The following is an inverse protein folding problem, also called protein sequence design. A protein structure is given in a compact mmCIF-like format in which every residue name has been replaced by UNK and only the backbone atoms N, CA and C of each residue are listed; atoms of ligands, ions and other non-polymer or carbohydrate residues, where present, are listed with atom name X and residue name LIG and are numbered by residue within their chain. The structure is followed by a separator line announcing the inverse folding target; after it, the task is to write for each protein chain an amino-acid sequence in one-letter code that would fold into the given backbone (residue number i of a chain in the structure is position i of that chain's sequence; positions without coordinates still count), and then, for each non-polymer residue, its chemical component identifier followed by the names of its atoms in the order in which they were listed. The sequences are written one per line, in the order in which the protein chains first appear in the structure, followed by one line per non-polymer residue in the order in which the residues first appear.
data_IF_026361744700
#
_entry.id   IF_026361744700
#
_cell.length_a   1.000
_cell.length_b   1.000
_cell.length_c   1.000
_cell.angle_alpha   90.00
_cell.angle_beta   90.00
_cell.angle_gamma   90.00
#
_symmetry.space_group_name_H-M   'P 1'
#
loop_
_entity.id
_entity.type
_entity.pdbx_description
1 polymer ?
#
# COMPACT_ATOMS: atom_id res chain seq x y z
N UNK A 1 4.48 4.08 18.05
CA UNK A 1 3.14 4.19 17.74
C UNK A 1 2.30 4.99 18.42
N UNK A 2 1.58 5.93 17.93
CA UNK A 2 0.76 6.91 18.22
C UNK A 2 -0.98 6.97 18.27
N UNK A 3 -1.19 6.53 18.93
CA UNK A 3 -2.67 7.02 19.33
C UNK A 3 -3.19 8.31 18.82
N UNK A 4 -3.98 8.37 17.71
CA UNK A 4 -4.72 9.51 16.85
C UNK A 4 -6.07 9.63 17.20
N UNK A 5 -6.46 8.64 17.48
CA UNK A 5 -8.28 8.71 18.26
C UNK A 5 -8.39 7.32 19.03
N UNK A 6 -9.46 7.55 20.05
CA UNK A 6 -9.87 6.39 20.80
C UNK A 6 -9.96 4.91 20.16
N UNK A 7 -8.57 3.83 20.82
CA UNK A 7 -8.61 2.65 19.67
C UNK A 7 -8.01 2.59 18.37
N UNK A 8 -7.76 4.12 17.63
CA UNK A 8 -6.89 4.17 16.41
C UNK A 8 -5.67 4.25 16.72
N UNK A 9 -4.45 3.50 16.07
CA UNK A 9 -3.38 3.86 16.02
C UNK A 9 -2.53 3.97 14.69
N UNK A 10 -1.57 4.47 15.18
CA UNK A 10 -0.65 5.37 14.09
C UNK A 10 0.99 4.65 14.17
N UNK A 11 1.38 3.57 13.48
CA UNK A 11 3.03 3.52 12.87
C UNK A 11 3.76 3.89 11.92
N UNK A 12 4.55 4.60 12.45
CA UNK A 12 5.61 5.30 11.80
C UNK A 12 6.73 3.91 11.24
N UNK A 13 6.78 3.10 10.16
CA UNK A 13 7.88 2.49 9.72
C UNK A 13 8.77 2.91 8.87
N UNK A 14 8.72 3.86 7.99
CA UNK A 14 9.76 4.46 7.60
C UNK A 14 9.18 6.09 7.52
N UNK A 15 10.36 6.88 7.34
CA UNK A 15 11.62 6.32 7.17
C UNK A 15 12.57 5.78 7.97
N UNK A 16 13.77 5.76 8.17
CA UNK A 16 14.52 5.12 9.05
C UNK A 16 14.75 5.70 9.72
N UNK A 17 15.61 5.99 11.45
CA UNK A 17 16.14 6.97 11.77
C UNK A 17 17.15 7.14 11.09
N UNK A 18 18.23 6.33 10.71
CA UNK A 18 19.29 7.51 9.67
C UNK A 18 18.70 7.02 8.24
N UNK A 19 18.30 8.21 7.38
CA UNK A 19 17.74 8.45 6.09
C UNK A 19 18.85 7.22 5.16
N UNK A 20 17.82 6.58 4.02
CA UNK A 20 18.74 6.12 3.05
C UNK A 20 20.03 7.11 2.12
N UNK A 21 20.77 6.75 1.74
CA UNK A 21 21.92 7.06 0.98
C UNK A 21 22.45 6.46 -0.02
N UNK A 22 21.98 6.80 -1.27
CA UNK A 22 23.16 6.63 -2.65
C UNK A 22 21.70 4.90 -3.11
N UNK A 23 20.38 5.01 -2.40
CA UNK A 23 19.74 3.59 -2.84
C UNK A 23 19.07 3.96 -4.32
N UNK A 24 19.57 5.08 -5.16
CA UNK A 24 18.97 5.29 -6.40
C UNK A 24 17.73 5.89 -6.66
N UNK A 25 17.27 5.84 -5.77
CA UNK A 25 16.07 6.57 -5.33
C UNK A 25 15.59 7.19 -3.91
N UNK A 26 17.00 8.12 -3.45
CA UNK A 26 17.02 8.31 -2.07
C UNK A 26 15.42 9.39 -1.68
N UNK A 27 14.89 9.97 -2.35
CA UNK A 27 13.67 10.61 -2.22
C UNK A 27 12.64 9.63 -1.96
N UNK A 28 12.30 8.72 -2.66
CA UNK A 28 10.88 7.79 -2.84
C UNK A 28 11.42 6.77 -1.55
N UNK A 29 12.92 5.81 -1.54
CA UNK A 29 13.09 5.23 -0.25
C UNK A 29 13.00 5.60 1.20
N UNK A 30 13.30 7.00 1.29
CA UNK A 30 12.62 7.83 2.24
C UNK A 30 11.51 8.68 2.59
N UNK A 31 9.98 8.27 1.45
CA UNK A 31 8.77 8.15 1.70
C UNK A 31 8.44 7.76 3.25
N UNK A 32 7.30 8.17 3.83
CA UNK A 32 6.61 8.14 4.71
C UNK A 32 5.91 6.76 4.58
N UNK A 33 6.05 5.66 5.44
CA UNK A 33 5.13 4.04 5.62
C UNK A 33 4.71 4.16 6.66
N UNK A 34 3.26 4.35 6.54
CA UNK A 34 2.49 4.24 7.59
C UNK A 34 1.79 3.18 8.32
N UNK A 35 1.34 2.39 9.61
CA UNK A 35 0.36 1.39 9.20
C UNK A 35 -0.73 1.86 10.49
N UNK A 36 -1.68 2.38 9.33
CA UNK A 36 -2.86 2.37 10.71
C UNK A 36 -3.94 1.26 11.10
N UNK A 37 -3.73 0.87 12.42
CA UNK A 37 -4.73 -0.33 13.01
C UNK A 37 -6.48 0.84 13.91
N UNK A 38 -7.23 0.13 13.44
CA UNK A 38 -8.40 -0.12 14.23
C UNK A 38 -9.02 -1.07 14.19
N UNK A 39 -8.46 -1.19 15.73
CA UNK A 39 -9.30 -2.99 16.07
C UNK A 39 -8.92 -3.89 15.13
N UNK A 40 -9.87 -4.65 14.47
CA UNK A 40 -8.97 -5.93 13.84
C UNK A 40 -8.41 -5.29 12.31
N UNK A 41 -9.14 -3.96 11.71
CA UNK A 41 -8.61 -3.78 10.73
C UNK A 41 -7.39 -2.68 10.36
N UNK A 42 -6.81 -2.92 9.36
CA UNK A 42 -5.50 -2.26 9.65
C UNK A 42 -5.18 -2.10 8.03
N UNK A 43 -4.44 -0.93 7.86
CA UNK A 43 -3.98 -0.10 6.50
C UNK A 43 -2.83 -0.16 6.48
N UNK A 44 -1.81 -0.45 5.42
CA UNK A 44 -0.28 -0.02 4.84
C UNK A 44 -0.62 0.56 4.06
N UNK A 45 0.28 2.21 4.04
CA UNK A 45 0.09 2.96 3.58
C UNK A 45 1.35 3.01 3.11
N UNK A 46 1.77 2.16 1.91
CA UNK A 46 3.58 2.46 1.60
C UNK A 46 3.67 3.15 0.73
N UNK A 47 2.80 4.92 0.46
CA UNK A 47 3.91 5.91 -0.21
C UNK A 47 4.44 5.56 -1.18
N UNK A 48 5.27 6.18 -1.92
CA UNK A 48 6.48 5.70 -3.16
C UNK A 48 7.89 4.98 -2.81
N UNK A 49 7.51 4.34 -2.13
CA UNK A 49 8.67 3.23 -1.38
C UNK A 49 9.07 2.63 -2.99
N UNK A 50 10.26 2.59 -3.03
CA UNK A 50 10.64 1.34 -3.96
C UNK A 50 10.96 -0.09 -3.42
N UNK A 51 11.58 -1.06 -4.20
CA UNK A 51 12.25 -2.54 -3.66
C UNK A 51 13.10 -2.14 -2.52
N UNK A 52 13.79 -1.04 -2.95
CA UNK A 52 15.35 -1.34 -1.49
C UNK A 52 14.23 -1.09 -0.14
N UNK A 53 13.60 0.06 -0.11
CA UNK A 53 12.71 -0.27 1.17
C UNK A 53 11.28 -1.11 1.20
N UNK A 54 11.39 -1.65 0.88
CA UNK A 54 10.56 -3.03 0.61
C UNK A 54 10.69 -4.06 1.14
N UNK A 55 12.60 -4.01 1.05
CA UNK A 55 12.86 -5.60 1.10
C UNK A 55 13.85 -5.04 2.30
N UNK A 56 14.28 -3.76 2.81
CA UNK A 56 14.11 -3.34 4.22
C UNK A 56 13.20 -3.65 5.16
N UNK A 57 12.00 -2.96 4.77
CA UNK A 57 11.15 -3.46 5.96
C UNK A 57 10.37 -5.03 5.86
N UNK A 58 10.78 -5.57 5.23
CA UNK A 58 10.70 -7.29 5.01
C UNK A 58 11.55 -7.62 5.89
N UNK A 59 12.92 -7.14 6.14
CA UNK A 59 14.28 -7.76 6.97
C UNK A 59 14.03 -7.10 8.41
N UNK A 60 13.33 -6.01 8.82
CA UNK A 60 13.10 -5.56 9.93
C UNK A 60 12.13 -6.60 10.75
N UNK A 61 12.11 -6.19 12.21
CA UNK A 61 11.08 -6.48 13.23
C UNK A 61 9.38 -6.17 12.95
N UNK A 62 9.29 -5.18 12.17
CA UNK A 62 8.15 -4.33 11.93
C UNK A 62 7.04 -5.03 11.54
N UNK A 63 5.73 -5.09 12.15
CA UNK A 63 4.40 -5.85 11.95
C UNK A 63 3.92 -5.57 10.48
N UNK A 64 4.01 -6.08 9.16
CA UNK A 64 3.57 -5.38 7.91
C UNK A 64 1.96 -5.85 7.61
N UNK A 65 1.67 -7.01 8.41
CA UNK A 65 0.52 -7.68 7.81
C UNK A 65 -0.53 -6.73 8.13
N UNK A 66 -1.54 -6.26 7.14
CA UNK A 66 -2.47 -5.27 6.84
C UNK A 66 -3.25 -5.46 5.85
N UNK A 67 -4.44 -5.49 6.63
CA UNK A 67 -6.07 -5.82 5.80
C UNK A 67 -5.71 -4.91 4.57
N UNK A 68 -5.19 -3.81 4.46
CA UNK A 68 -5.49 -3.42 3.37
C UNK A 68 -4.20 -2.71 2.86
N UNK A 69 -3.86 -2.98 1.79
CA UNK A 69 -2.71 -2.18 1.15
C UNK A 69 -3.07 -1.14 0.26
N UNK A 70 -2.51 -0.20 0.40
CA UNK A 70 -2.36 0.75 -0.68
C UNK A 70 -0.79 0.38 -1.28
N UNK A 71 -1.33 0.43 -2.89
CA UNK A 71 0.10 -0.48 -3.40
C UNK A 71 1.05 0.98 -2.99
N UNK A 72 2.73 0.81 -2.88
CA UNK A 72 3.48 1.36 -3.49
C UNK A 72 3.25 2.06 -4.82
N UNK A 73 4.40 3.23 -4.69
CA UNK A 73 4.26 3.87 -5.62
C UNK A 73 3.46 3.99 -7.19
N UNK A 74 2.48 3.93 -6.80
CA UNK A 74 1.39 4.10 -7.50
C UNK A 74 1.19 2.54 -8.63
N UNK A 75 1.96 1.81 -8.08
CA UNK A 75 2.08 0.58 -8.75
C UNK A 75 2.85 0.65 -9.91
N UNK A 76 4.38 1.30 -9.49
CA UNK A 76 5.25 1.57 -10.26
C UNK A 76 5.96 -0.02 -10.30
N UNK A 77 6.63 -0.53 -11.56
CA UNK A 77 7.62 -1.64 -11.39
C UNK A 77 8.65 -1.84 -10.61
N UNK A 78 9.11 -0.88 -10.14
CA UNK A 78 10.24 -1.14 -9.10
C UNK A 78 9.60 -0.87 -7.66
N UNK A 79 8.07 -1.25 -7.70
CA UNK A 79 7.45 -1.58 -6.08
C UNK A 79 6.96 -2.58 -5.88
N UNK A 80 5.74 -3.19 -4.92
CA UNK A 80 5.12 -4.20 -4.32
C UNK A 80 6.01 -5.36 -4.74
N UNK A 81 7.20 -5.71 -4.56
CA UNK A 81 7.83 -7.34 -4.83
C UNK A 81 7.27 -7.86 -4.23
N UNK A 82 7.45 -9.04 -4.77
CA UNK A 82 6.94 -10.54 -4.02
C UNK A 82 6.78 -10.45 -2.45
N UNK A 83 7.99 -9.96 -2.08
CA UNK A 83 8.63 -10.71 -0.86
C UNK A 83 7.97 -9.36 0.03
N UNK A 84 7.46 -8.62 -0.08
CA UNK A 84 7.15 -7.58 0.29
C UNK A 84 5.47 -7.62 0.88
N UNK A 85 4.46 -8.07 -0.80
CA UNK A 85 3.56 -8.55 -0.80
C UNK A 85 2.83 -9.67 0.00
N UNK A 86 3.98 -10.81 -0.11
CA UNK A 86 3.57 -11.69 0.97
C UNK A 86 3.62 -11.65 2.54
N UNK A 87 4.88 -10.55 2.74
CA UNK A 87 4.67 -10.15 4.34
C UNK A 87 3.46 -9.23 4.23
N UNK A 88 2.83 -8.34 3.54
CA UNK A 88 1.71 -7.61 3.83
C UNK A 88 0.58 -8.44 4.12
N UNK A 89 0.17 -9.40 2.91
CA UNK A 89 -0.51 -10.62 3.03
C UNK A 89 -2.17 -9.79 2.99
N UNK A 90 -2.81 -8.67 1.97
CA UNK A 90 -3.18 -8.45 2.38
C UNK A 90 -4.92 -8.54 1.89
N UNK A 91 -5.84 -8.41 2.48
CA UNK A 91 -7.11 -8.56 1.51
C UNK A 91 -7.70 -8.08 0.54
N UNK A 92 -7.48 -6.24 0.91
CA UNK A 92 -7.23 -5.29 -0.09
C UNK A 92 -6.79 -5.16 -1.06
N UNK A 93 -6.45 -4.50 -1.98
CA UNK A 93 -5.31 -3.66 -2.68
C UNK A 93 -5.62 -2.47 -3.04
N UNK A 94 -5.36 -1.32 -2.92
CA UNK A 94 -5.79 -0.03 -3.22
C UNK A 94 -4.35 0.54 -4.59
N UNK A 95 -4.86 0.68 -5.69
CA UNK A 95 -3.92 1.63 -6.64
C UNK A 95 -4.46 2.69 -7.03
N UNK A 96 -3.60 3.80 -6.27
CA UNK A 96 -3.87 5.26 -7.11
C UNK A 96 -3.38 5.69 -8.05
N UNK A 97 -3.40 5.57 -8.83
CA UNK A 97 -2.89 6.06 -10.44
C UNK A 97 -4.26 6.60 -10.94
N UNK A 98 -3.85 7.97 -11.86
CA UNK A 98 -4.26 8.63 -12.99
C UNK A 98 -4.51 8.22 -14.07
N UNK A 99 -5.95 8.73 -14.06
CA UNK A 99 -6.43 7.76 -15.67
C UNK A 99 -5.71 8.67 -16.49
N UNK A 100 -5.25 7.44 -17.59
CA UNK A 100 -3.67 8.59 -18.99
C UNK A 100 -2.91 8.83 -18.18
N UNK A 101 -2.22 8.54 -17.27
CA UNK A 101 -0.81 8.87 -16.54
C UNK A 101 0.05 8.63 -17.32
N UNK A 102 0.96 9.39 -17.72
CA UNK A 102 2.46 9.80 -18.55
C UNK A 102 3.29 7.96 -18.01
N UNK A 103 3.29 7.89 -16.69
CA UNK A 103 4.10 6.71 -16.43
C UNK A 103 3.90 5.47 -16.70
N UNK A 104 2.84 5.44 -17.27
CA UNK A 104 1.86 4.09 -17.73
C UNK A 104 1.68 3.36 -16.09
N UNK A 105 1.37 4.03 -15.35
CA UNK A 105 0.63 3.13 -14.18
C UNK A 105 -0.58 2.97 -13.64
N UNK A 106 -0.80 1.85 -12.77
CA UNK A 106 0.09 0.87 -12.67
C UNK A 106 0.80 0.29 -14.25
N UNK A 107 1.70 -0.31 -13.61
CA UNK A 107 2.69 -1.37 -14.18
C UNK A 107 2.30 -2.49 -14.70
N UNK A 108 2.08 -2.90 -15.87
CA UNK A 108 1.26 -4.73 -15.88
C UNK A 108 1.61 -5.78 -15.00
N UNK A 109 3.22 -5.69 -14.57
CA UNK A 109 3.89 -6.70 -13.75
C UNK A 109 3.06 -6.57 -12.47
N UNK A 110 3.21 -5.61 -11.64
CA UNK A 110 2.64 -5.00 -10.62
C UNK A 110 1.14 -5.48 -10.50
N UNK A 111 0.25 -4.70 -11.51
CA UNK A 111 -1.12 -5.33 -11.56
C UNK A 111 -1.51 -6.66 -11.70
N UNK A 112 -0.86 -7.53 -12.55
CA UNK A 112 -1.02 -9.16 -12.39
C UNK A 112 -0.26 -9.57 -11.04
N UNK A 113 0.83 -9.10 -10.56
CA UNK A 113 1.16 -9.66 -9.04
C UNK A 113 0.08 -9.72 -8.19
N UNK A 114 -0.81 -8.49 -8.04
CA UNK A 114 -1.67 -8.86 -7.35
C UNK A 114 -3.01 -9.13 -7.65
N UNK A 115 -3.04 -9.28 -8.97
CA UNK A 115 -4.09 -9.67 -9.23
C UNK A 115 -3.82 -11.74 -9.22
N UNK A 116 -2.93 -12.11 -9.18
CA UNK A 116 -2.72 -13.67 -8.83
C UNK A 116 -2.48 -13.68 -7.41
N UNK A 117 -2.24 -12.56 -6.58
CA UNK A 117 -2.57 -12.55 -5.08
C UNK A 117 -3.91 -12.69 -4.55
N UNK A 118 -4.31 -11.81 -4.91
CA UNK A 118 -5.83 -11.25 -4.27
C UNK A 118 -7.15 -11.77 -5.15
N UNK A 119 -7.13 -12.41 -6.65
CA UNK A 119 -8.00 -11.48 -7.27
C UNK A 119 -8.37 -10.29 -7.65
N UNK A 120 -8.69 -10.67 -9.23
CA UNK A 120 -9.43 -9.02 -9.63
C UNK A 120 -10.41 -8.32 -8.79
N UNK A 121 -11.31 -8.97 -7.95
CA UNK A 121 -12.74 -7.83 -7.28
C UNK A 121 -12.01 -7.68 -6.06
N UNK A 122 -10.33 -7.89 -5.68
CA UNK A 122 -10.28 -7.33 -4.60
C UNK A 122 -9.23 -6.32 -4.41
N UNK A 123 -9.09 -5.88 -6.03
CA UNK A 123 -8.35 -4.50 -6.00
C UNK A 123 -8.96 -3.88 -6.76
N UNK A 124 -8.62 -2.78 -6.54
CA UNK A 124 -9.50 -1.01 -6.23
C UNK A 124 -8.49 0.24 -7.09
N UNK A 125 -9.16 0.50 -8.39
CA UNK A 125 -7.98 1.73 -8.67
C UNK A 125 -8.71 2.77 -9.48
N UNK A 126 -8.07 3.91 -8.61
CA UNK A 126 -8.34 5.22 -9.00
C UNK A 126 -8.85 5.69 -10.28
N UNK A 127 -7.93 4.77 -11.28
CA UNK A 127 -7.61 5.37 -12.96
C UNK A 127 -9.01 4.43 -13.62
N UNK A 128 -9.59 3.32 -13.23
CA UNK A 128 -10.69 3.10 -13.66
C UNK A 128 -11.75 3.08 -13.07
N UNK A 129 -11.54 3.38 -11.87
CA UNK A 129 -13.57 3.40 -10.89
C UNK A 129 -13.75 5.03 -9.95
N UNK A 130 -12.36 5.44 -10.24
CA UNK A 130 -12.31 7.16 -9.79
C UNK A 130 -12.14 7.09 -8.21
N UNK A 131 -12.88 7.60 -7.71
CA UNK A 131 -12.46 7.51 -5.96
C UNK A 131 -13.06 6.36 -5.05
N UNK A 132 -12.18 5.82 -4.47
CA UNK A 132 -12.26 4.39 -3.55
C UNK A 132 -12.68 5.11 -2.37
N UNK A 133 -13.24 4.98 -1.63
CA UNK A 133 -13.80 5.02 -0.04
C UNK A 133 -13.43 3.86 0.66
N UNK A 134 -12.99 3.66 1.53
CA UNK A 134 -13.04 2.74 2.48
C UNK A 134 -13.55 2.98 4.28
N UNK A 135 -14.42 2.32 4.27
CA UNK A 135 -14.62 2.73 5.69
C UNK A 135 -14.72 1.68 6.69
N UNK A 136 -14.34 1.70 7.61
CA UNK A 136 -14.24 0.35 9.06
C UNK A 136 -14.96 1.17 10.24
N UNK A 137 -15.52 0.51 10.86
CA UNK A 137 -16.01 0.61 12.54
C UNK A 137 -14.96 -0.36 12.95
N UNK A 138 -13.91 -0.71 12.84
CA UNK A 138 -12.78 -1.73 13.90
C UNK A 138 -13.14 -2.94 13.66
N UNK A 139 -14.16 -3.25 13.30
CA UNK A 139 -14.62 -5.10 13.05
C UNK A 139 -14.72 -5.47 11.05
N UNK A 140 -15.34 -4.41 10.78
CA UNK A 140 -16.14 -4.71 9.25
C UNK A 140 -15.53 -3.83 8.54
N UNK A 141 -15.16 -3.95 7.61
CA UNK A 141 -14.07 -3.08 6.18
C UNK A 141 -15.33 -2.95 4.89
N UNK A 142 -16.07 -1.61 4.54
CA UNK A 142 -16.89 -1.56 3.24
C UNK A 142 -15.80 -0.42 2.36
N UNK A 143 -15.97 -1.13 1.43
CA UNK A 143 -15.32 -0.39 0.15
C UNK A 143 -16.35 0.16 -1.18
N UNK A 144 -16.23 1.39 -1.00
CA UNK A 144 -17.12 1.92 -2.34
C UNK A 144 -16.40 2.68 -3.32
N UNK A 145 -16.83 2.86 -4.23
CA UNK A 145 -16.08 3.11 -5.60
C UNK A 145 -17.06 3.90 -6.63
N UNK A 146 -16.62 5.10 -6.77
CA UNK A 146 -17.51 6.18 -7.39
C UNK A 146 -18.20 5.71 -8.69
N UNK A 147 -17.72 4.36 -9.48
CA UNK A 147 -17.82 3.88 -10.70
C UNK A 147 -17.60 2.43 -10.64
N UNK A 148 -19.05 1.69 -11.06
CA UNK A 148 -18.69 0.42 -11.41
C UNK A 148 -17.59 0.04 -12.05
N UNK A 149 -16.63 -1.34 -12.35
CA UNK A 149 -15.84 -1.55 -13.05
C UNK A 149 -16.21 -2.99 -13.16
N UNK A 150 -16.72 -3.51 -14.16
CA UNK A 150 -17.12 -5.11 -13.99
C UNK A 150 -15.33 -5.84 -14.26
#
# INVERSE_FOLDING_TARGET
MLEVEPGVTLEVLNPAAVPFVGSGADRNNNAVVLRLVYGSVSFLLASDIEAFTEDYLVRTSFVLESIVLKAAHHGSRSSTIPAFLGQVNPAVAVISAGSGNQFGHPHPEVANRLEEALGLERIFRTDRQGTVELITDGTDLWVSTEKDYP
#
